data_IF_809630717840
#
_entry.id   IF_809630717840
#
_cell.length_a   1.000
_cell.length_b   1.000
_cell.length_c   1.000
_cell.angle_alpha   90.00
_cell.angle_beta   90.00
_cell.angle_gamma   90.00
#
_symmetry.space_group_name_H-M   'P 1'
#
loop_
_entity.id
_entity.type
_entity.pdbx_description
1 polymer ?
#
# COMPACT_ATOMS: atom_id res chain seq x y z
N UNK A 1 -15.58 -22.47 14.77
CA UNK A 1 -15.16 -21.99 16.10
C UNK A 1 -15.30 -20.45 15.49
N UNK A 2 -15.55 -19.21 16.23
CA UNK A 2 -15.10 -18.11 16.11
C UNK A 2 -13.30 -18.03 16.57
N UNK A 3 -12.52 -17.83 15.82
CA UNK A 3 -11.15 -17.01 15.82
C UNK A 3 -10.98 -16.40 17.07
N UNK A 4 -10.52 -16.57 18.15
CA UNK A 4 -10.50 -16.00 19.35
C UNK A 4 -9.09 -14.67 19.09
N UNK A 5 -9.37 -13.83 19.44
CA UNK A 5 -8.40 -12.57 18.89
C UNK A 5 -7.79 -12.07 20.60
N UNK A 6 -8.50 -12.36 21.53
CA UNK A 6 -8.14 -11.89 22.64
C UNK A 6 -6.81 -11.68 23.07
N UNK A 7 -5.93 -12.74 23.17
CA UNK A 7 -4.59 -12.90 23.38
C UNK A 7 -3.62 -11.79 22.70
N UNK A 8 -3.77 -12.01 20.67
CA UNK A 8 -3.62 -11.66 19.99
C UNK A 8 -3.88 -10.23 19.89
N UNK A 9 -4.54 -9.73 20.30
CA UNK A 9 -5.01 -7.89 20.47
C UNK A 9 -4.42 -7.84 22.14
N UNK A 10 -4.05 -8.02 23.19
CA UNK A 10 -3.32 -7.92 24.76
C UNK A 10 -2.13 -7.96 24.19
N UNK A 11 -1.29 -8.69 23.40
CA UNK A 11 -0.01 -8.18 22.64
C UNK A 11 0.18 -7.27 22.29
N UNK A 12 -0.72 -7.62 20.99
CA UNK A 12 -0.49 -5.74 19.75
C UNK A 12 -0.49 -4.86 20.71
N UNK A 13 -1.28 -4.61 21.84
CA UNK A 13 -1.88 -3.29 22.49
C UNK A 13 0.02 -3.17 23.45
N UNK A 14 0.48 -4.07 24.31
CA UNK A 14 2.14 -3.88 24.60
C UNK A 14 2.64 -3.55 23.35
N UNK A 15 2.77 -3.91 22.31
CA UNK A 15 3.67 -3.43 21.01
C UNK A 15 2.87 -2.08 20.60
N UNK A 16 2.03 -1.36 20.18
CA UNK A 16 1.90 -0.33 20.09
C UNK A 16 2.49 0.64 20.70
N UNK A 17 3.26 0.60 22.34
CA UNK A 17 3.82 1.34 23.05
C UNK A 17 4.96 1.74 22.56
N UNK A 18 5.58 0.76 21.80
CA UNK A 18 6.76 0.66 21.09
C UNK A 18 7.14 1.20 19.41
N UNK A 19 5.40 1.62 19.00
CA UNK A 19 5.86 2.73 18.12
C UNK A 19 6.00 3.67 18.18
N UNK A 20 6.53 4.54 17.13
CA UNK A 20 7.41 5.80 17.21
C UNK A 20 6.03 6.53 16.70
N UNK A 21 6.22 7.89 17.61
CA UNK A 21 4.74 8.68 17.61
C UNK A 21 5.24 9.86 17.04
N UNK A 22 4.39 10.90 16.73
CA UNK A 22 4.50 11.52 15.75
C UNK A 22 5.81 12.49 16.34
N UNK A 23 5.47 12.82 17.81
CA UNK A 23 7.04 13.26 18.44
C UNK A 23 8.31 12.50 18.19
N UNK A 24 8.61 11.44 17.95
CA UNK A 24 9.83 10.48 17.90
C UNK A 24 10.01 11.27 16.56
N UNK A 25 9.27 11.13 15.26
CA UNK A 25 9.68 10.86 13.71
C UNK A 25 10.00 12.93 13.60
N UNK A 26 9.49 13.51 14.76
CA UNK A 26 9.82 15.26 14.56
C UNK A 26 11.03 15.34 15.37
N UNK A 27 11.42 14.24 16.11
CA UNK A 27 12.47 14.25 16.98
C UNK A 27 13.79 13.73 15.59
N UNK A 28 13.66 12.36 15.32
CA UNK A 28 14.61 11.69 14.28
C UNK A 28 14.91 12.78 12.96
N UNK A 29 13.83 13.44 13.01
CA UNK A 29 14.28 14.51 11.97
C UNK A 29 15.07 15.52 11.85
N UNK A 30 14.98 16.12 13.46
CA UNK A 30 15.96 17.28 13.75
C UNK A 30 17.40 16.71 13.93
N UNK A 31 17.80 15.51 13.64
CA UNK A 31 19.03 15.16 14.28
C UNK A 31 19.84 15.40 12.91
N UNK A 32 21.38 15.38 12.91
CA UNK A 32 21.97 16.07 12.60
C UNK A 32 22.44 15.04 11.36
N UNK A 33 22.63 14.06 11.15
CA UNK A 33 23.30 13.30 9.97
C UNK A 33 22.40 11.72 10.06
N UNK A 34 22.83 10.74 9.29
CA UNK A 34 22.21 9.48 9.09
C UNK A 34 22.64 8.74 10.18
N UNK A 35 23.53 9.18 10.45
CA UNK A 35 24.19 8.09 11.54
C UNK A 35 23.57 7.96 12.85
N UNK A 36 23.13 9.47 12.94
CA UNK A 36 22.44 9.72 14.35
C UNK A 36 21.26 9.20 14.12
N UNK A 37 20.78 9.24 13.06
CA UNK A 37 19.05 8.64 13.27
C UNK A 37 19.48 7.31 13.14
N UNK A 38 19.90 6.13 12.79
CA UNK A 38 20.33 5.16 12.71
C UNK A 38 20.89 4.87 14.41
N UNK A 39 21.12 5.64 15.36
CA UNK A 39 21.70 5.86 16.99
C UNK A 39 20.38 5.57 17.79
N UNK A 40 19.64 6.46 17.46
CA UNK A 40 18.05 7.02 18.03
C UNK A 40 17.36 5.88 17.57
N UNK A 41 17.47 5.41 16.72
CA UNK A 41 16.27 4.13 16.23
C UNK A 41 16.75 2.80 16.69
N UNK A 42 17.84 2.81 17.02
CA UNK A 42 18.24 1.66 17.83
C UNK A 42 17.78 1.40 19.30
N UNK A 43 17.78 2.88 20.23
CA UNK A 43 17.71 3.23 21.20
C UNK A 43 15.59 3.18 21.20
N UNK A 44 15.12 3.13 20.50
CA UNK A 44 13.96 2.97 20.19
C UNK A 44 13.11 1.25 19.58
N UNK A 45 14.23 0.61 19.93
CA UNK A 45 14.40 -0.90 19.59
C UNK A 45 14.28 -1.33 18.43
N UNK A 46 14.70 -0.78 17.67
CA UNK A 46 15.13 -1.32 16.15
C UNK A 46 16.16 -1.96 16.25
N UNK A 47 16.24 -2.96 16.12
CA UNK A 47 17.87 -3.84 16.25
C UNK A 47 18.13 -4.08 14.57
N UNK A 48 19.15 -3.85 14.17
CA UNK A 48 20.19 -4.29 13.33
C UNK A 48 21.32 -4.35 13.19
N UNK A 49 22.07 -5.24 12.43
CA UNK A 49 23.93 -4.74 12.29
C UNK A 49 24.31 -3.68 12.27
N UNK A 50 25.19 -3.55 12.92
CA UNK A 50 26.32 -2.55 12.54
C UNK A 50 26.55 -2.21 10.94
N UNK A 51 26.39 -1.17 10.20
CA UNK A 51 26.65 -0.76 8.88
C UNK A 51 25.58 -1.21 7.87
N UNK A 52 24.21 -1.69 8.46
CA UNK A 52 22.99 -1.75 7.89
C UNK A 52 22.76 -0.71 7.06
N UNK A 53 22.61 -1.28 5.55
CA UNK A 53 21.92 0.07 4.74
C UNK A 53 20.24 0.55 5.40
N UNK A 54 19.90 1.18 4.36
CA UNK A 54 18.34 1.72 4.50
C UNK A 54 17.19 0.38 4.37
N UNK A 55 17.54 -0.09 3.56
CA UNK A 55 16.80 -1.15 2.75
C UNK A 55 16.74 -2.65 4.03
N UNK A 56 18.30 -2.74 4.39
CA UNK A 56 18.10 -4.04 5.22
C UNK A 56 17.48 -3.40 6.47
N UNK A 57 17.96 -2.44 7.67
CA UNK A 57 17.06 -1.67 8.38
C UNK A 57 15.73 -1.79 8.51
N UNK A 58 14.65 -1.88 6.78
CA UNK A 58 13.64 -1.63 6.54
C UNK A 58 13.48 -2.91 6.65
N UNK A 59 13.92 -3.81 5.80
CA UNK A 59 13.63 -5.51 5.78
C UNK A 59 13.30 -6.46 7.22
N UNK A 60 14.34 -5.54 7.91
CA UNK A 60 13.97 -6.72 9.31
C UNK A 60 12.83 -6.34 9.81
N UNK A 61 12.78 -4.67 10.21
CA UNK A 61 11.31 -4.10 10.73
C UNK A 61 10.21 -4.80 10.22
N UNK A 62 10.18 -5.34 8.76
CA UNK A 62 9.28 -5.34 8.25
C UNK A 62 8.87 -7.22 8.30
N UNK A 63 10.27 -7.66 8.50
CA UNK A 63 10.50 -9.03 8.83
C UNK A 63 9.67 -9.60 10.62
N UNK A 64 10.23 -8.67 11.23
CA UNK A 64 9.34 -8.66 12.37
C UNK A 64 8.15 -8.29 12.91
N UNK A 65 7.44 -7.97 12.09
CA UNK A 65 6.21 -7.40 11.91
C UNK A 65 5.52 -8.48 11.57
N UNK A 66 6.14 -9.14 10.26
CA UNK A 66 4.96 -10.49 10.06
C UNK A 66 5.37 -11.72 10.64
N UNK A 67 6.44 -11.96 11.38
CA UNK A 67 7.13 -13.16 12.20
C UNK A 67 5.98 -12.67 13.33
N UNK A 68 5.63 -11.90 13.90
CA UNK A 68 4.58 -11.09 14.90
C UNK A 68 3.38 -11.56 14.53
N UNK A 69 3.17 -11.26 13.12
CA UNK A 69 1.60 -11.25 12.66
C UNK A 69 1.76 -13.08 12.86
N UNK A 70 2.14 -13.79 12.16
CA UNK A 70 2.00 -15.63 11.90
C UNK A 70 2.49 -15.83 13.32
N UNK A 71 2.90 -15.69 14.22
CA UNK A 71 3.17 -16.16 15.66
C UNK A 71 1.71 -15.94 16.81
N UNK A 72 1.17 -14.98 16.14
CA UNK A 72 -0.20 -14.25 16.59
C UNK A 72 -2.09 -15.13 15.92
N UNK A 73 -1.42 -15.38 14.60
CA UNK A 73 -2.83 -15.78 13.87
C UNK A 73 -2.39 -16.56 12.86
N UNK A 74 -2.38 -18.00 13.24
CA UNK A 74 -1.95 -19.48 12.47
C UNK A 74 -2.65 -19.31 11.51
N UNK A 75 -2.63 -19.41 10.60
CA UNK A 75 -2.77 -20.20 8.81
C UNK A 75 -4.36 -19.69 8.82
N UNK A 76 -4.32 -18.09 9.32
CA UNK A 76 -5.84 -16.88 8.61
C UNK A 76 -4.80 -16.32 7.83
N UNK A 77 -5.85 -16.72 6.23
CA UNK A 77 -5.78 -15.45 5.12
C UNK A 77 -6.40 -14.11 5.36
N UNK A 78 -7.01 -13.28 6.37
CA UNK A 78 -7.23 -12.34 6.84
C UNK A 78 -6.16 -11.46 6.77
N UNK A 79 -4.78 -11.63 6.77
CA UNK A 79 -3.84 -10.43 6.14
C UNK A 79 -3.69 -10.46 5.27
N UNK A 80 -3.93 -11.48 4.05
CA UNK A 80 -3.59 -11.18 2.73
C UNK A 80 -3.90 -10.24 2.02
N UNK A 81 -4.63 -9.31 2.48
CA UNK A 81 -5.28 -7.86 2.33
C UNK A 81 -4.42 -6.96 1.91
N UNK A 82 -3.45 -7.04 3.15
CA UNK A 82 -2.05 -6.05 3.34
C UNK A 82 -0.92 -6.91 2.52
N UNK A 83 -0.74 -8.13 2.20
CA UNK A 83 0.04 -8.29 1.54
C UNK A 83 0.43 -8.74 0.43
N UNK A 84 -0.57 -8.35 -0.32
CA UNK A 84 -1.12 -8.85 -1.97
C UNK A 84 -0.80 -7.61 -2.66
N UNK A 85 -0.65 -6.65 -2.03
CA UNK A 85 0.52 -5.60 -2.98
C UNK A 85 1.63 -5.74 -3.87
N UNK A 86 1.97 -6.82 -2.42
CA UNK A 86 3.69 -7.20 -2.70
C UNK A 86 3.43 -8.12 -4.25
N UNK A 87 2.47 -9.33 -3.73
CA UNK A 87 2.41 -10.59 -5.10
C UNK A 87 2.24 -9.10 -6.54
N UNK A 88 1.32 -8.44 -6.45
CA UNK A 88 1.38 -7.51 -7.83
C UNK A 88 1.96 -6.94 -7.93
N UNK A 89 3.16 -6.31 -7.25
CA UNK A 89 4.60 -5.74 -7.19
C UNK A 89 5.29 -6.07 -8.06
N UNK A 90 5.76 -7.75 -7.47
CA UNK A 90 6.25 -9.26 -7.89
C UNK A 90 5.79 -9.63 -9.47
N UNK A 91 4.83 -9.45 -9.46
CA UNK A 91 3.83 -10.01 -10.87
C UNK A 91 4.52 -9.01 -12.01
N UNK A 92 4.69 -7.40 -11.90
CA UNK A 92 4.70 -6.52 -12.26
C UNK A 92 6.45 -6.42 -12.92
N UNK A 93 7.81 -6.78 -11.95
CA UNK A 93 8.78 -6.96 -11.95
C UNK A 93 8.87 -7.41 -12.93
N UNK A 94 8.60 -8.60 -12.40
CA UNK A 94 9.19 -9.86 -12.97
C UNK A 94 8.55 -10.01 -14.50
N UNK A 95 6.92 -9.17 -15.06
CA UNK A 95 7.05 -9.27 -16.11
C UNK A 95 7.56 -8.36 -17.17
N UNK A 96 8.03 -7.17 -16.54
CA UNK A 96 9.16 -6.67 -17.47
C UNK A 96 10.28 -7.11 -17.40
N UNK A 97 10.58 -7.83 -16.39
CA UNK A 97 12.69 -8.50 -16.03
C UNK A 97 12.39 -9.53 -17.45
N UNK A 98 11.10 -10.65 -17.27
CA UNK A 98 11.29 -11.25 -18.56
C UNK A 98 11.57 -11.14 -19.96
N UNK A 99 10.38 -10.22 -20.18
CA UNK A 99 10.33 -9.04 -21.51
C UNK A 99 11.47 -8.52 -21.60
N UNK A 100 12.59 -8.44 -20.84
CA UNK A 100 13.92 -7.45 -20.94
C UNK A 100 15.20 -8.26 -20.84
N UNK A 101 15.00 -9.36 -20.52
CA UNK A 101 15.91 -10.39 -19.92
C UNK A 101 16.88 -10.12 -18.88
N UNK A 102 16.41 -9.65 -17.94
CA UNK A 102 17.40 -8.80 -16.73
C UNK A 102 16.70 -10.03 -15.83
N UNK A 103 17.88 -10.08 -14.70
CA UNK A 103 17.52 -10.73 -13.42
C UNK A 103 16.12 -9.89 -12.31
N UNK A 104 14.96 -9.97 -11.96
CA UNK A 104 13.86 -9.59 -11.03
C UNK A 104 14.58 -9.39 -9.75
N UNK A 105 15.30 -10.15 -9.43
CA UNK A 105 15.52 -10.40 -7.41
C UNK A 105 16.07 -9.28 -6.96
N UNK A 106 16.45 -8.41 -7.42
CA UNK A 106 16.63 -6.88 -6.18
C UNK A 106 15.70 -6.12 -6.10
N UNK A 107 14.44 -6.87 -6.98
CA UNK A 107 13.05 -5.68 -6.91
C UNK A 107 12.35 -6.13 -6.86
N UNK A 108 12.17 -7.72 -6.60
CA UNK A 108 11.45 -8.20 -5.60
C UNK A 108 11.01 -8.15 -4.37
N UNK A 109 9.72 -8.11 -3.65
CA UNK A 109 9.45 -7.64 -1.85
C UNK A 109 9.48 -9.15 -2.05
N UNK A 110 9.68 -9.19 -0.56
CA UNK A 110 9.23 -10.56 0.41
C UNK A 110 7.70 -10.21 1.08
N UNK A 111 7.41 -11.46 2.00
CA UNK A 111 6.14 -11.44 2.50
C UNK A 111 4.97 -10.47 2.06
N UNK A 112 4.70 -11.21 0.58
CA UNK A 112 3.82 -12.10 -0.16
C UNK A 112 3.13 -12.85 -0.43
N UNK A 113 1.69 -13.40 -0.22
CA UNK A 113 1.38 -14.44 -0.66
C UNK A 113 1.73 -15.46 -0.95
N UNK A 114 2.18 -15.06 -2.26
CA UNK A 114 2.90 -16.56 -3.03
C UNK A 114 4.05 -16.01 -3.06
N UNK A 115 4.89 -17.40 -3.32
CA UNK A 115 6.32 -17.07 -3.77
C UNK A 115 6.93 -16.01 -4.52
N UNK A 116 7.70 -15.39 -4.55
CA UNK A 116 7.90 -14.33 -5.12
C UNK A 116 8.91 -15.02 -6.55
N UNK A 117 9.45 -16.74 -6.10
CA UNK A 117 10.62 -17.64 -7.14
C UNK A 117 9.14 -17.91 -8.08
N UNK A 118 8.27 -18.28 -7.44
CA UNK A 118 7.02 -19.12 -7.93
C UNK A 118 6.42 -18.02 -9.34
N UNK A 119 6.28 -16.81 -9.13
CA UNK A 119 5.61 -15.69 -10.01
C UNK A 119 6.68 -15.55 -11.48
N UNK A 120 7.64 -15.91 -10.41
CA UNK A 120 8.66 -15.32 -11.70
C UNK A 120 9.32 -17.04 -12.92
N UNK A 121 9.53 -17.95 -12.13
CA UNK A 121 9.01 -19.33 -12.76
C UNK A 121 7.93 -19.46 -13.81
N UNK A 122 7.21 -19.24 -12.84
CA UNK A 122 5.43 -19.16 -14.60
C UNK A 122 5.61 -18.36 -15.37
N UNK A 123 6.16 -16.94 -15.22
CA UNK A 123 6.41 -16.07 -16.57
C UNK A 123 7.55 -16.83 -17.37
N UNK A 124 8.45 -17.28 -16.76
CA UNK A 124 9.39 -17.15 -17.90
C UNK A 124 9.08 -18.81 -18.44
N UNK A 125 8.73 -19.62 -17.95
CA UNK A 125 8.33 -20.56 -18.94
C UNK A 125 6.92 -20.86 -19.38
N UNK A 126 6.41 -19.33 -19.08
CA UNK A 126 5.11 -19.19 -19.74
C UNK A 126 4.18 -20.15 -18.88
N UNK A 127 4.28 -20.67 -18.05
CA UNK A 127 3.24 -21.75 -17.54
C UNK A 127 2.78 -21.30 -16.79
N UNK A 128 1.51 -20.38 -17.02
CA UNK A 128 0.57 -19.31 -15.95
C UNK A 128 -0.15 -20.26 -15.27
N UNK A 129 -0.23 -21.64 -15.25
CA UNK A 129 -1.54 -22.34 -14.80
C UNK A 129 -0.58 -22.40 -13.49
N UNK A 130 0.76 -22.05 -13.39
CA UNK A 130 1.19 -22.67 -12.11
C UNK A 130 0.98 -21.20 -10.68
N UNK A 131 0.21 -20.12 -11.57
CA UNK A 131 -0.11 -18.81 -10.70
C UNK A 131 -1.39 -19.53 -10.19
N UNK A 132 -1.56 -18.93 -8.90
CA UNK A 132 -3.11 -18.39 -8.34
C UNK A 132 -4.25 -17.88 -9.24
N UNK A 133 -5.50 -18.74 -9.65
CA UNK A 133 -6.26 -18.17 -10.47
C UNK A 133 -6.27 -16.18 -10.41
N UNK A 134 -6.30 -16.36 -9.63
CA UNK A 134 -6.66 -14.58 -9.98
C UNK A 134 -5.56 -13.63 -10.53
N UNK A 135 -4.18 -14.13 -10.09
CA UNK A 135 -3.08 -13.74 -10.90
C UNK A 135 -2.73 -14.29 -12.69
N UNK A 136 -3.24 -14.97 -12.73
CA UNK A 136 -3.25 -15.93 -14.00
C UNK A 136 -3.47 -14.74 -15.16
N UNK A 137 -5.04 -14.65 -15.55
CA UNK A 137 -5.32 -13.49 -16.49
C UNK A 137 -4.38 -12.33 -16.51
N UNK A 138 -4.47 -11.49 -15.29
CA UNK A 138 -3.78 -10.07 -15.56
C UNK A 138 -2.31 -10.63 -15.57
N UNK A 139 -1.62 -11.41 -15.56
CA UNK A 139 0.03 -11.81 -15.83
C UNK A 139 0.17 -12.32 -17.13
N UNK A 140 -1.25 -13.17 -18.17
CA UNK A 140 -1.38 -13.22 -19.46
C UNK A 140 -1.33 -12.16 -20.06
N UNK A 141 -2.24 -11.02 -19.72
CA UNK A 141 -2.91 -10.00 -20.41
C UNK A 141 -1.63 -9.05 -20.63
N UNK A 142 -0.67 -8.81 -19.38
CA UNK A 142 0.29 -7.63 -19.21
C UNK A 142 1.51 -7.79 -19.93
N UNK A 143 1.58 -9.31 -19.84
CA UNK A 143 2.80 -9.98 -20.53
C UNK A 143 2.69 -9.78 -22.10
N UNK A 144 1.41 -10.62 -22.65
CA UNK A 144 1.13 -10.25 -24.29
C UNK A 144 1.23 -8.34 -24.49
N UNK A 145 0.44 -7.70 -23.54
CA UNK A 145 0.08 -6.41 -23.95
C UNK A 145 1.50 -5.63 -24.07
N UNK A 146 3.31 -5.84 -23.30
CA UNK A 146 4.11 -5.05 -22.95
C UNK A 146 4.58 -6.21 -24.39
N UNK A 147 4.51 -7.43 -24.55
CA UNK A 147 5.34 -7.64 -26.18
C UNK A 147 4.83 -7.40 -27.62
N UNK A 148 3.90 -6.95 -27.44
CA UNK A 148 2.96 -6.26 -28.76
C UNK A 148 3.07 -5.01 -29.08
N UNK A 149 2.79 -4.34 -27.84
CA UNK A 149 2.72 -2.57 -27.77
C UNK A 149 4.44 -2.14 -27.60
N UNK A 150 5.08 -2.88 -26.40
CA UNK A 150 6.38 -2.56 -25.96
C UNK A 150 6.08 -1.30 -24.99
N UNK A 151 4.25 -0.82 -24.82
CA UNK A 151 3.96 -0.11 -24.09
C UNK A 151 3.74 -0.30 -22.63
N UNK A 152 4.91 -0.27 -21.60
CA UNK A 152 4.95 -0.64 -20.16
C UNK A 152 3.75 0.31 -19.28
N UNK A 153 3.09 1.41 -19.81
CA UNK A 153 2.17 2.31 -19.11
C UNK A 153 0.68 1.49 -19.00
N UNK A 154 0.39 0.51 -20.18
CA UNK A 154 -0.45 0.13 -20.19
C UNK A 154 -0.23 -1.81 -19.60
N UNK A 155 1.03 -1.89 -19.58
CA UNK A 155 1.52 -2.90 -18.27
C UNK A 155 0.95 -2.65 -17.34
N UNK A 156 1.22 -1.42 -16.56
CA UNK A 156 1.27 -1.11 -15.59
C UNK A 156 -0.12 -1.34 -14.99
N UNK A 157 -1.30 -0.66 -15.61
CA UNK A 157 -2.47 -0.48 -15.55
C UNK A 157 -3.27 -1.51 -15.39
N UNK A 158 -2.72 -2.79 -16.24
CA UNK A 158 -3.28 -4.14 -16.04
C UNK A 158 -3.60 -4.84 -14.90
N UNK A 159 -1.79 -4.82 -14.37
CA UNK A 159 -1.75 -4.87 -12.99
C UNK A 159 -2.03 -4.56 -11.89
N UNK A 160 -2.04 -3.06 -11.81
CA UNK A 160 -2.47 -1.87 -10.81
C UNK A 160 -4.24 -2.60 -10.54
N UNK A 161 -4.77 -2.49 -12.08
CA UNK A 161 -6.33 -2.74 -11.53
C UNK A 161 -6.50 -3.98 -10.89
N UNK A 162 -5.83 -4.72 -11.44
CA UNK A 162 -6.06 -6.75 -10.92
C UNK A 162 -5.54 -6.66 -9.77
N UNK A 163 -4.86 -5.94 -8.66
CA UNK A 163 -4.69 -5.75 -7.73
C UNK A 163 -5.74 -5.09 -6.81
N UNK A 164 -5.87 -4.06 -7.45
CA UNK A 164 -7.12 -3.05 -6.59
C UNK A 164 -8.63 -4.04 -6.77
N UNK A 165 -8.67 -5.39 -7.86
CA UNK A 165 -10.08 -5.78 -7.91
C UNK A 165 -9.63 -7.18 -6.40
N UNK A 166 -8.61 -7.45 -6.49
CA UNK A 166 -8.24 -8.26 -5.51
C UNK A 166 -8.32 -7.55 -3.79
N UNK A 167 -7.78 -6.59 -3.97
CA UNK A 167 -7.83 -6.22 -2.69
C UNK A 167 -9.29 -5.33 -2.31
N UNK A 168 -9.92 -5.16 -3.23
CA UNK A 168 -11.42 -5.00 -2.90
C UNK A 168 -12.20 -6.59 -2.66
N UNK A 169 -12.30 -7.67 -3.37
CA UNK A 169 -12.75 -8.72 -2.92
C UNK A 169 -12.38 -9.58 -1.59
N UNK A 170 -10.97 -9.14 -1.51
CA UNK A 170 -10.63 -9.53 0.07
C UNK A 170 -11.23 -9.14 0.97
N UNK A 171 -12.00 -7.44 0.87
CA UNK A 171 -11.89 -6.68 1.59
C UNK A 171 -13.20 -7.24 2.00
N UNK A 172 -14.36 -7.36 0.49
CA UNK A 172 -15.58 -7.43 0.95
C UNK A 172 -16.09 -8.77 1.20
N UNK A 173 -15.03 -9.87 1.29
CA UNK A 173 -15.28 -11.47 1.76
C UNK A 173 -15.11 -11.00 3.39
N UNK A 174 -14.59 -10.27 3.79
CA UNK A 174 -14.29 -10.11 5.24
C UNK A 174 -15.56 -9.41 6.10
N UNK A 175 -15.35 -10.34 7.52
CA UNK A 175 -16.67 -9.87 8.25
C UNK A 175 -16.11 -8.77 8.75
N UNK A 176 -14.91 -8.32 9.00
CA UNK A 176 -14.40 -6.95 9.78
C UNK A 176 -14.66 -5.64 9.45
N UNK A 177 -15.42 -5.10 9.84
CA UNK A 177 -15.47 -3.75 9.00
C UNK A 177 -14.65 -2.73 8.39
N UNK A 178 -13.56 -3.14 10.02
CA UNK A 178 -12.48 -2.01 9.21
C UNK A 178 -11.59 -2.74 8.06
N UNK A 179 -11.43 -4.07 8.10
CA UNK A 179 -10.83 -4.66 6.48
C UNK A 179 -11.74 -3.99 5.07
N UNK A 180 -13.35 -4.21 5.29
CA UNK A 180 -14.29 -3.62 4.57
C UNK A 180 -13.84 -1.69 4.10
N UNK A 181 -13.86 -1.42 4.71
CA UNK A 181 -13.70 0.18 4.80
C UNK A 181 -12.49 0.44 4.53
N UNK A 182 -11.36 -0.25 5.27
CA UNK A 182 -10.21 -0.19 4.17
C UNK A 182 -9.96 -0.96 2.64
N UNK A 183 -10.62 -1.97 2.64
CA UNK A 183 -11.13 -1.69 0.96
C UNK A 183 -11.64 -0.95 0.17
N UNK A 184 -12.84 -0.21 0.37
CA UNK A 184 -12.93 0.47 -0.27
C UNK A 184 -12.43 1.76 -0.32
N UNK A 185 -11.89 2.19 1.00
CA UNK A 185 -10.76 3.65 1.07
C UNK A 185 -9.39 3.43 -0.01
N UNK A 186 -9.11 2.02 0.20
CA UNK A 186 -7.88 2.02 -0.69
C UNK A 186 -8.66 1.75 -2.24
N UNK A 187 -9.12 1.56 -2.92
CA UNK A 187 -10.04 1.08 -4.00
C UNK A 187 -9.89 2.59 -4.59
N UNK A 188 -11.12 3.12 -3.91
CA UNK A 188 -11.28 4.61 -4.13
C UNK A 188 -10.70 5.30 -4.04
N UNK A 189 -9.46 5.71 -3.41
CA UNK A 189 -8.88 7.00 -3.19
C UNK A 189 -7.64 6.04 -4.77
N UNK A 190 -7.40 5.00 -4.59
CA UNK A 190 -6.43 4.79 -6.19
C UNK A 190 -6.87 4.64 -7.38
N UNK A 191 -8.82 4.77 -7.75
CA UNK A 191 -9.62 5.27 -8.60
C UNK A 191 -9.77 6.80 -8.92
N UNK A 192 -9.54 7.98 -7.61
CA UNK A 192 -9.66 9.03 -7.80
C UNK A 192 -8.61 9.48 -8.26
N UNK A 193 -7.01 8.94 -7.98
CA UNK A 193 -6.04 9.34 -8.52
C UNK A 193 -6.06 9.20 -9.87
N UNK A 194 -5.39 7.81 -10.40
CA UNK A 194 -6.04 7.34 -11.87
C UNK A 194 -6.93 8.22 -12.74
N UNK A 195 -7.97 9.22 -12.02
CA UNK A 195 -8.82 9.57 -12.70
C UNK A 195 -8.75 10.87 -12.71
N UNK A 196 -7.72 11.40 -12.12
CA UNK A 196 -7.31 13.03 -12.24
C UNK A 196 -6.04 13.09 -13.10
N UNK A 197 -4.92 11.63 -12.68
CA UNK A 197 -3.78 11.74 -13.55
C UNK A 197 -4.09 11.64 -14.95
N UNK A 198 -5.37 10.70 -14.85
CA UNK A 198 -5.64 10.81 -16.66
C UNK A 198 -6.18 12.06 -17.17
N UNK A 199 -7.44 12.54 -16.24
CA UNK A 199 -7.86 14.09 -16.97
C UNK A 199 -6.30 15.36 -16.96
N UNK A 200 -5.43 15.02 -16.27
CA UNK A 200 -4.06 15.92 -16.53
C UNK A 200 -3.24 15.66 -17.82
N UNK A 201 -3.20 14.30 -18.41
CA UNK A 201 -2.85 13.67 -19.57
C UNK A 201 -3.77 13.62 -20.71
N UNK A 202 -5.02 13.76 -20.68
CA UNK A 202 -5.73 14.08 -21.51
C UNK A 202 -5.90 12.62 -22.18
N UNK A 203 -6.19 11.61 -21.20
CA UNK A 203 -6.42 10.37 -22.27
C UNK A 203 -7.96 9.98 -22.04
N UNK A 204 -8.36 9.41 -23.14
CA UNK A 204 -9.69 9.40 -23.77
C UNK A 204 -10.30 7.96 -22.30
N UNK A 205 -11.82 8.27 -23.16
CA UNK A 205 -12.44 7.82 -21.61
C UNK A 205 -12.49 6.00 -21.52
N UNK A 206 -12.39 5.21 -22.65
CA UNK A 206 -12.28 4.11 -22.92
C UNK A 206 -10.83 3.43 -22.08
N UNK A 207 -10.36 4.74 -22.44
CA UNK A 207 -8.81 4.03 -21.23
C UNK A 207 -8.75 3.88 -20.09
N UNK A 208 -9.84 5.41 -19.43
CA UNK A 208 -9.61 5.67 -17.96
C UNK A 208 -10.74 4.40 -17.50
N UNK A 209 -11.71 3.86 -18.28
CA UNK A 209 -12.50 3.30 -17.60
C UNK A 209 -12.18 1.77 -17.58
N UNK A 210 -10.75 1.46 -18.51
CA UNK A 210 -10.05 0.04 -18.26
C UNK A 210 -8.68 0.28 -17.66
N UNK A 211 -8.77 1.57 -16.95
CA UNK A 211 -7.48 1.73 -16.05
C UNK A 211 -8.42 1.66 -14.57
N UNK A 212 -9.63 1.47 -14.03
CA UNK A 212 -10.66 1.74 -12.99
C UNK A 212 -10.79 0.65 -12.17
N UNK A 213 -11.17 0.93 -11.26
CA UNK A 213 -11.77 -0.81 -10.55
C UNK A 213 -12.99 -0.61 -9.79
N UNK A 214 -13.88 -1.41 -10.33
CA UNK A 214 -15.06 -1.31 -9.56
C UNK A 214 -14.87 -1.05 -7.86
N UNK A 215 -16.08 -0.20 -7.34
CA UNK A 215 -16.02 -0.33 -6.02
C UNK A 215 -17.73 0.41 -5.74
N UNK A 216 -18.13 0.02 -4.10
CA UNK A 216 -19.29 -0.12 -4.14
C UNK A 216 -19.07 1.62 -3.40
N UNK A 217 -18.00 1.76 -3.27
CA UNK A 217 -17.96 3.64 -2.68
C UNK A 217 -18.11 4.99 -3.75
N UNK A 218 -17.98 4.36 -5.52
CA UNK A 218 -17.80 5.12 -6.36
C UNK A 218 -18.73 4.69 -7.70
N UNK A 219 -19.07 5.32 -8.10
CA UNK A 219 -19.32 4.94 -9.51
C UNK A 219 -18.08 5.46 -10.52
N UNK A 220 -17.70 4.09 -10.99
CA UNK A 220 -17.10 4.09 -11.84
C UNK A 220 -17.09 4.60 -13.28
N UNK A 221 -18.02 4.40 -14.14
CA UNK A 221 -18.75 5.36 -15.15
C UNK A 221 -18.79 6.35 -15.19
N UNK A 222 -19.57 7.17 -13.95
CA UNK A 222 -19.49 8.37 -13.33
C UNK A 222 -18.13 9.12 -13.61
N UNK A 223 -17.02 8.77 -12.72
CA UNK A 223 -15.69 9.30 -12.55
C UNK A 223 -14.96 8.87 -13.54
N UNK A 224 -15.12 8.39 -14.91
CA UNK A 224 -14.07 7.81 -15.99
C UNK A 224 -14.96 9.28 -16.77
N UNK A 225 -16.57 9.16 -17.00
CA UNK A 225 -17.22 10.57 -17.60
C UNK A 225 -16.29 11.52 -17.73
N UNK A 226 -16.55 12.31 -15.83
CA UNK A 226 -16.05 13.37 -15.14
C UNK A 226 -14.53 13.23 -15.51
N UNK A 227 -13.93 12.50 -15.71
CA UNK A 227 -12.62 12.73 -15.18
C UNK A 227 -11.92 13.10 -17.36
N UNK A 228 -12.79 12.73 -18.51
CA UNK A 228 -12.88 13.19 -19.59
C UNK A 228 -12.79 14.51 -19.57
N UNK A 229 -13.42 15.55 -18.68
CA UNK A 229 -14.61 16.84 -18.53
C UNK A 229 -12.78 17.31 -18.10
N UNK A 230 -12.60 17.35 -16.57
CA UNK A 230 -11.84 18.18 -15.83
C UNK A 230 -11.79 17.60 -14.06
N UNK A 231 -11.22 18.16 -13.71
CA UNK A 231 -11.24 18.25 -12.12
C UNK A 231 -12.10 18.15 -11.67
N UNK A 232 -12.87 19.81 -11.79
CA UNK A 232 -14.09 19.99 -11.48
C UNK A 232 -15.07 19.18 -11.39
N UNK A 233 -14.95 18.54 -12.61
CA UNK A 233 -16.23 17.61 -12.57
C UNK A 233 -16.07 16.14 -11.97
N UNK A 234 -14.61 15.81 -11.79
CA UNK A 234 -14.21 14.79 -10.44
C UNK A 234 -14.94 15.33 -9.10
N UNK A 235 -14.30 16.59 -9.28
CA UNK A 235 -14.58 17.13 -7.61
C UNK A 235 -16.55 17.01 -7.39
N UNK A 236 -17.02 17.13 -8.54
CA UNK A 236 -18.16 17.58 -8.36
C UNK A 236 -19.23 15.87 -8.31
N UNK A 237 -18.65 15.22 -8.85
CA UNK A 237 -18.62 13.72 -8.97
C UNK A 237 -18.65 12.83 -7.59
N UNK A 238 -17.39 13.17 -6.67
CA UNK A 238 -17.11 13.10 -5.38
C UNK A 238 -18.21 13.27 -4.57
N UNK A 239 -19.27 14.08 -4.95
CA UNK A 239 -20.58 15.00 -4.12
C UNK A 239 -21.30 13.90 -3.52
N UNK A 240 -21.94 13.39 -2.25
CA UNK A 240 -22.37 12.93 -2.19
C UNK A 240 -22.02 10.99 -1.74
N UNK A 241 -20.30 11.23 -1.82
CA UNK A 241 -20.08 9.91 -1.55
C UNK A 241 -19.10 10.00 -0.32
N UNK A 242 -18.66 8.65 -0.18
CA UNK A 242 -18.09 8.57 1.47
C UNK A 242 -16.60 9.80 1.36
N UNK A 243 -16.46 10.17 0.06
CA UNK A 243 -15.25 11.34 -0.48
C UNK A 243 -15.48 12.73 -0.40
N UNK A 244 -17.03 12.89 -0.40
CA UNK A 244 -16.96 14.22 -0.12
C UNK A 244 -16.23 14.99 0.68
N UNK A 245 -15.82 14.84 1.84
CA UNK A 245 -14.61 15.44 2.98
C UNK A 245 -13.39 15.95 1.85
N UNK A 246 -13.04 14.91 1.38
CA UNK A 246 -11.68 14.77 0.13
C UNK A 246 -11.65 15.92 -0.82
N UNK A 247 -12.75 16.51 -1.24
CA UNK A 247 -12.76 17.56 -2.27
C UNK A 247 -11.92 18.79 -2.51
N UNK A 248 -12.27 19.42 -0.93
CA UNK A 248 -11.63 20.48 -0.88
C UNK A 248 -10.16 20.74 -0.67
N UNK A 249 -9.25 19.01 -0.04
CA UNK A 249 -8.41 18.87 -0.62
C UNK A 249 -8.07 18.63 -1.98
N UNK A 250 -8.51 17.75 -2.79
CA UNK A 250 -8.38 17.67 -4.24
C UNK A 250 -8.18 18.91 -4.90
N UNK A 251 -8.74 19.67 -4.90
CA UNK A 251 -8.75 21.21 -5.17
C UNK A 251 -7.29 21.79 -4.83
N UNK A 252 -6.86 21.40 -4.03
CA UNK A 252 -5.53 21.95 -3.64
C UNK A 252 -4.28 21.41 -4.30
N UNK A 253 -4.30 19.60 -4.40
CA UNK A 253 -3.28 19.38 -4.85
C UNK A 253 -3.84 17.77 -4.60
N UNK A 254 -3.30 16.76 -5.39
CA UNK A 254 -3.18 15.28 -5.35
C UNK A 254 -2.32 14.89 -4.27
N UNK A 255 -1.37 15.44 -3.61
CA UNK A 255 -0.28 15.44 -2.08
C UNK A 255 -1.10 15.65 -1.03
N UNK A 256 -2.57 16.71 -0.90
CA UNK A 256 -3.23 17.09 0.05
C UNK A 256 -4.74 16.30 0.11
N UNK A 257 -4.76 15.56 -1.59
CA UNK A 257 -5.47 14.45 -0.92
C UNK A 257 -5.16 13.16 -1.03
N UNK A 258 -3.76 12.86 -0.85
CA UNK A 258 -3.46 11.75 -0.13
C UNK A 258 -3.13 12.13 1.42
N UNK A 259 -2.85 13.07 1.98
CA UNK A 259 -2.75 13.54 3.00
C UNK A 259 -4.17 13.14 3.42
N UNK A 260 -5.15 13.76 3.30
CA UNK A 260 -6.48 13.33 3.46
C UNK A 260 -6.66 12.32 3.68
N UNK A 261 -6.51 11.23 2.92
CA UNK A 261 -6.83 10.02 2.55
C UNK A 261 -5.70 9.21 3.76
N UNK A 262 -4.41 9.32 4.12
CA UNK A 262 -4.43 9.18 5.04
C UNK A 262 -4.77 9.20 6.66
N UNK A 263 -4.93 10.52 6.56
CA UNK A 263 -5.76 11.13 8.08
C UNK A 263 -6.48 10.05 8.13
N UNK A 264 -7.74 10.08 7.09
CA UNK A 264 -9.00 9.49 7.28
C UNK A 264 -8.61 8.11 7.39
N UNK A 265 -7.94 7.09 6.99
CA UNK A 265 -7.77 5.80 7.53
C UNK A 265 -6.75 6.34 9.14
N UNK A 266 -6.37 7.09 9.47
CA UNK A 266 -5.94 6.52 10.71
C UNK A 266 -7.26 7.12 11.43
N UNK A 267 -7.81 7.65 10.77
CA UNK A 267 -9.42 8.00 12.34
C UNK A 267 -9.65 6.56 12.25
N UNK A 268 -10.10 5.94 10.91
CA UNK A 268 -10.97 4.30 11.13
C UNK A 268 -10.20 3.44 12.10
N UNK A 269 -8.20 3.50 12.01
CA UNK A 269 -7.58 2.56 12.89
C UNK A 269 -7.88 2.54 14.22
N UNK A 270 -7.84 3.96 14.90
CA UNK A 270 -8.00 4.95 16.12
C UNK A 270 -9.53 4.13 16.82
N UNK A 271 -10.54 3.95 15.79
CA UNK A 271 -11.58 3.26 16.26
C UNK A 271 -11.85 1.88 16.55
N UNK A 272 -10.32 1.29 16.31
CA UNK A 272 -10.23 -0.40 16.21
C UNK A 272 -9.68 -0.37 17.91
N UNK A 273 -9.17 0.45 18.65
CA UNK A 273 -8.75 0.51 19.79
C UNK A 273 -9.98 0.05 21.05
N UNK A 274 -11.12 0.18 20.55
CA UNK A 274 -11.85 -0.29 21.52
C UNK A 274 -12.64 -1.41 21.50
N UNK A 275 -12.05 -2.03 20.12
CA UNK A 275 -12.74 -3.61 19.80
C UNK A 275 -11.53 -4.71 19.79
N UNK A 276 -11.81 -5.56 21.39
CA UNK A 276 -10.86 -6.07 22.18
C UNK A 276 -11.33 -7.78 20.79
N UNK A 277 -12.26 -8.14 20.51
CA UNK A 277 -12.41 -9.04 20.05
C UNK A 277 -12.48 -9.68 18.70
N UNK A 278 -11.95 -8.59 18.07
CA UNK A 278 -11.91 -8.87 16.44
C UNK A 278 -10.33 -8.79 16.23
N UNK A 279 -10.24 -8.96 14.31
CA UNK A 279 -9.00 -9.03 14.16
C UNK A 279 -8.71 -7.47 13.79
N UNK A 280 -9.35 -6.33 13.69
CA UNK A 280 -9.66 -5.11 13.56
C UNK A 280 -8.40 -3.99 14.19
N UNK A 281 -7.80 -4.30 15.72
CA UNK A 281 -6.22 -3.80 15.90
C UNK A 281 -5.31 -4.49 15.88
N UNK A 282 -5.20 -5.70 15.05
CA UNK A 282 -4.42 -6.39 14.53
C UNK A 282 -3.90 -5.79 13.32
N UNK A 283 -5.05 -5.72 12.14
CA UNK A 283 -5.38 -4.84 11.42
C UNK A 283 -4.79 -3.28 11.00
N UNK A 284 -4.99 -2.54 12.07
CA UNK A 284 -4.51 -1.16 12.79
C UNK A 284 -3.05 -1.43 12.86
N UNK A 285 -2.79 -2.26 14.02
CA UNK A 285 -1.02 -2.25 14.08
C UNK A 285 -0.24 -2.51 13.17
N UNK A 286 -0.75 -2.99 11.73
CA UNK A 286 -0.04 -3.72 10.53
C UNK A 286 0.38 -2.59 10.16
N UNK A 287 -0.89 -1.97 9.75
CA UNK A 287 -0.92 -0.37 8.96
C UNK A 287 -0.38 0.77 9.42
N UNK A 288 -0.40 0.56 10.48
CA UNK A 288 0.69 1.66 11.44
C UNK A 288 1.98 1.57 11.36
N UNK A 289 2.59 0.65 11.50
CA UNK A 289 3.86 -0.33 11.46
C UNK A 289 4.38 0.09 10.17
N UNK A 290 3.58 0.02 9.12
CA UNK A 290 3.51 -0.19 7.57
C UNK A 290 4.43 1.78 7.09
N UNK A 291 3.34 2.49 8.30
CA UNK A 291 3.16 3.81 8.23
C UNK A 291 4.73 4.31 9.05
N UNK A 292 4.85 3.72 10.24
CA UNK A 292 6.38 3.87 10.29
C UNK A 292 7.22 4.03 9.65
N UNK A 293 7.53 2.76 9.17
CA UNK A 293 8.56 2.18 8.25
C UNK A 293 8.77 2.84 7.09
N UNK A 294 7.50 3.62 6.13
CA UNK A 294 7.45 4.53 5.49
C UNK A 294 8.02 5.62 6.02
N UNK A 295 7.98 6.19 6.89
CA UNK A 295 8.49 7.83 7.35
C UNK A 295 9.69 7.56 7.66
N UNK A 296 10.31 6.01 8.52
CA UNK A 296 11.72 5.85 8.91
C UNK A 296 12.71 5.64 7.23
N UNK A 297 12.15 5.47 6.48
CA UNK A 297 12.63 4.88 4.70
C UNK A 297 13.20 6.91 4.26
N UNK A 298 11.60 7.81 4.32
CA UNK A 298 12.08 8.74 4.34
C UNK A 298 12.79 10.02 4.41
N UNK A 299 12.98 9.42 6.29
CA UNK A 299 13.84 10.71 6.76
C UNK A 299 15.25 10.14 7.12
N UNK A 300 15.44 8.83 6.96
CA UNK A 300 16.46 7.97 6.43
C UNK A 300 17.27 8.42 4.98
N UNK A 301 16.59 8.42 4.10
CA UNK A 301 16.94 8.57 2.63
C UNK A 301 17.04 9.96 2.65
N UNK A 302 16.47 10.77 2.59
CA UNK A 302 16.62 12.40 2.83
C UNK A 302 17.61 12.97 3.42
N UNK A 303 18.26 12.38 5.05
CA UNK A 303 19.57 12.51 5.78
C UNK A 303 20.63 12.10 4.59
N UNK A 304 20.27 10.50 4.58
CA UNK A 304 20.94 10.07 3.24
C UNK A 304 22.06 10.98 2.15
N UNK A 305 21.21 12.02 1.40
CA UNK A 305 20.78 12.79 0.38
C UNK A 305 21.44 14.06 0.65
N UNK A 306 21.04 14.26 1.65
CA UNK A 306 21.71 15.92 2.35
C UNK A 306 20.17 17.17 2.03
N UNK A 307 19.10 16.48 2.07
CA UNK A 307 17.81 17.13 1.61
C UNK A 307 17.96 18.14 3.32
N UNK A 308 17.00 18.99 3.08
CA UNK A 308 16.54 19.81 4.27
C UNK A 308 15.19 19.22 5.26
N UNK A 309 15.27 19.30 6.01
CA UNK A 309 14.25 18.63 6.81
C UNK A 309 12.85 19.65 6.98
N UNK A 310 12.75 20.41 6.66
CA UNK A 310 11.77 21.78 5.81
C UNK A 310 11.03 20.36 4.37
N UNK A 311 11.57 20.21 3.80
CA UNK A 311 11.38 19.19 2.15
C UNK A 311 11.25 17.90 3.03
N UNK A 312 11.60 17.16 4.20
CA UNK A 312 11.24 15.83 4.52
C UNK A 312 10.23 16.05 4.73
N UNK A 313 9.93 17.18 5.94
CA UNK A 313 8.78 16.97 6.76
C UNK A 313 7.25 17.33 5.94
N UNK A 314 7.11 17.92 4.84
CA UNK A 314 6.53 18.94 3.84
C UNK A 314 6.23 17.32 3.50
N UNK A 315 6.54 16.09 2.96
CA UNK A 315 6.24 15.04 2.38
C UNK A 315 6.02 14.10 3.65
N UNK A 316 6.42 14.15 4.98
CA UNK A 316 5.91 13.35 6.17
C UNK A 316 4.14 13.37 6.22
N UNK A 317 3.65 12.14 7.12
CA UNK A 317 2.27 11.93 6.91
C UNK A 317 2.07 11.71 8.83
N UNK A 318 0.80 11.74 8.79
CA UNK A 318 0.42 11.95 10.36
C UNK A 318 0.45 9.89 10.81
N UNK A 319 1.41 10.37 12.13
CA UNK A 319 1.89 8.87 12.45
C UNK A 319 0.18 8.13 12.93
N UNK A 320 0.16 6.78 13.51
CA UNK A 320 -0.54 5.84 14.08
C UNK A 320 -0.26 6.42 15.36
N UNK A 321 0.42 6.40 16.13
CA UNK A 321 0.43 6.73 17.73
C UNK A 321 1.28 8.24 17.97
#
# INVERSE_FOLDING_TARGET
MATDYTYAVARIRSKELSLLSGHDIDSLLSLPDYKSCLRALSDKGWNFPDNSDISHVLSIQTEELWELMDELVKDDNSFDIFRIRNDYHNLKVAVKAVTRSVSPESMLLKHSVYSPQQIVGALENRDYSQLPDILQEPAKEAMASLLQTADGQLCDIIIDRAALEHIYRLGMESDNDFIRRYAQLTVGCADIKTAVRSAKTSKSGEFIKKALCHCDCLNVDALAAAAVKGIDEICDCLTGTMFTSAVPYLKISVSAFEKWADNYLNSLMQEQKWDPFTIGPLAAYILGKEKEITAVRLILSGKLNGLSDSVIKERLRDMYV
#
